data_IF_814308545213
#
_entry.id   IF_814308545213
#
_cell.length_a   1.000
_cell.length_b   1.000
_cell.length_c   1.000
_cell.angle_alpha   90.00
_cell.angle_beta   90.00
_cell.angle_gamma   90.00
#
_symmetry.space_group_name_H-M   'P 1'
#
loop_
_entity.id
_entity.type
_entity.pdbx_description
1 polymer ?
#
# COMPACT_ATOMS: atom_id res chain seq x y z
N UNK A 1 -2.96 -2.12 22.63
CA UNK A 1 -2.80 -2.32 21.50
C UNK A 1 -1.51 -3.33 21.27
N UNK A 2 -1.18 -4.68 21.14
CA UNK A 2 -0.24 -5.19 20.95
C UNK A 2 0.66 -4.82 19.60
N UNK A 3 1.74 -5.55 19.38
CA UNK A 3 2.22 -4.91 18.51
C UNK A 3 1.33 -6.11 16.98
N UNK A 4 1.03 -7.20 17.07
CA UNK A 4 0.45 -8.17 16.11
C UNK A 4 -1.18 -7.43 16.07
N UNK A 5 -1.47 -6.77 17.28
CA UNK A 5 -3.04 -5.80 16.71
C UNK A 5 -2.61 -4.92 16.21
N UNK A 6 -1.38 -4.04 16.37
CA UNK A 6 -1.23 -2.76 15.66
C UNK A 6 -1.05 -3.11 14.03
N UNK A 7 -0.40 -4.60 13.95
CA UNK A 7 -0.13 -4.63 12.64
C UNK A 7 -1.55 -5.27 11.82
N UNK A 8 -2.22 -5.48 12.05
CA UNK A 8 -3.98 -6.13 11.43
C UNK A 8 -4.42 -5.13 11.91
N UNK A 9 -4.60 -4.18 12.63
CA UNK A 9 -5.14 -2.97 12.31
C UNK A 9 -5.16 -2.16 11.50
N UNK A 10 -3.44 -1.84 10.95
CA UNK A 10 -3.11 -1.04 9.76
C UNK A 10 -2.96 -2.21 8.94
N UNK A 11 -3.03 -2.96 8.68
CA UNK A 11 -3.26 -3.60 7.56
C UNK A 11 -4.65 -3.39 6.64
N UNK A 12 -5.33 -3.83 7.63
CA UNK A 12 -7.10 -3.11 7.47
C UNK A 12 -7.43 -2.14 7.05
N UNK A 13 -6.84 -0.81 7.59
CA UNK A 13 -6.80 0.34 7.27
C UNK A 13 -6.08 0.58 5.44
N UNK A 14 -5.11 -0.30 5.50
CA UNK A 14 -4.44 -0.29 4.11
C UNK A 14 -5.23 -0.62 3.26
N UNK A 15 -5.86 -1.77 3.51
CA UNK A 15 -6.76 -2.64 2.81
C UNK A 15 -8.29 -1.80 2.18
N UNK A 16 -8.45 -1.01 3.33
CA UNK A 16 -9.72 -0.14 2.68
C UNK A 16 -9.41 0.71 1.84
N UNK A 17 -8.45 1.32 2.02
CA UNK A 17 -7.74 2.69 1.20
C UNK A 17 -7.76 2.35 -0.29
N UNK A 18 -6.77 0.94 -0.26
CA UNK A 18 -6.58 0.49 -1.85
C UNK A 18 -8.06 0.25 -2.10
N UNK A 19 -9.02 -0.55 -1.51
CA UNK A 19 -10.15 -0.56 -2.02
C UNK A 19 -10.93 0.93 -2.53
N UNK A 20 -10.70 1.92 -1.97
CA UNK A 20 -11.75 3.00 -2.19
C UNK A 20 -10.56 3.53 -3.35
N UNK A 21 -9.35 3.48 -3.48
CA UNK A 21 -8.99 3.86 -4.46
C UNK A 21 -8.81 2.87 -5.82
N UNK A 22 -9.03 2.03 -5.97
CA UNK A 22 -9.26 0.83 -7.29
C UNK A 22 -10.96 0.49 -7.37
N UNK A 23 -11.82 1.42 -6.90
CA UNK A 23 -13.01 1.43 -7.24
C UNK A 23 -13.23 3.20 -7.91
N UNK A 24 -12.47 4.13 -7.36
CA UNK A 24 -12.43 5.45 -8.06
C UNK A 24 -11.61 4.99 -9.50
N UNK A 25 -10.65 4.29 -9.49
CA UNK A 25 -10.20 3.74 -10.96
C UNK A 25 -10.62 3.14 -12.28
N UNK A 26 -12.06 2.90 -11.46
CA UNK A 26 -12.79 1.68 -12.60
C UNK A 26 -12.57 0.58 -12.92
N UNK A 27 -12.82 0.12 -13.87
CA UNK A 27 -12.49 -1.08 -14.90
C UNK A 27 -12.16 -2.43 -13.69
N UNK A 28 -12.53 -2.59 -13.39
CA UNK A 28 -12.97 -3.96 -12.62
C UNK A 28 -13.56 -5.15 -12.69
N UNK A 29 -13.00 -6.16 -12.81
CA UNK A 29 -13.56 -7.20 -13.38
C UNK A 29 -15.15 -7.63 -12.65
N UNK A 30 -14.32 -7.06 -11.15
CA UNK A 30 -15.99 -7.92 -10.33
C UNK A 30 -15.90 -6.33 -9.15
N UNK A 31 -16.81 -6.39 -8.32
CA UNK A 31 -16.55 -5.39 -7.26
C UNK A 31 -15.81 -5.97 -6.17
N UNK A 32 -15.23 -5.07 -5.88
CA UNK A 32 -14.51 -4.69 -4.72
C UNK A 32 -14.55 -5.62 -3.13
N UNK A 33 -16.20 -5.42 -3.01
CA UNK A 33 -16.62 -6.14 -2.17
C UNK A 33 -17.06 -7.75 -2.07
N UNK A 34 -16.47 -8.29 -3.49
CA UNK A 34 -16.59 -9.99 -3.74
C UNK A 34 -15.53 -10.34 -3.61
N UNK A 35 -14.23 -9.57 -3.18
CA UNK A 35 -12.76 -10.23 -2.45
C UNK A 35 -13.30 -10.76 -1.35
N UNK A 36 -12.30 -11.50 -1.06
CA UNK A 36 -11.96 -11.66 0.44
C UNK A 36 -10.90 -11.32 0.93
N UNK A 37 -10.96 -10.93 2.29
CA UNK A 37 -9.73 -10.51 3.08
C UNK A 37 -8.48 -10.79 2.57
N UNK A 38 -8.19 -12.32 2.47
CA UNK A 38 -7.03 -12.85 1.87
C UNK A 38 -6.55 -11.96 0.58
N UNK A 39 -7.49 -11.93 -0.30
CA UNK A 39 -7.23 -11.55 -1.81
C UNK A 39 -6.78 -9.94 -1.34
N UNK A 40 -7.46 -9.12 -0.61
CA UNK A 40 -7.14 -7.78 -0.08
C UNK A 40 -5.69 -7.78 0.57
N UNK A 41 -5.44 -8.45 1.65
CA UNK A 41 -4.55 -8.60 2.09
C UNK A 41 -3.59 -8.72 1.17
N UNK A 42 -3.51 -9.52 0.09
CA UNK A 42 -2.21 -9.96 -0.73
C UNK A 42 -2.07 -8.93 -1.75
N UNK A 43 -3.22 -7.96 -2.03
CA UNK A 43 -3.29 -7.01 -3.09
C UNK A 43 -1.93 -5.55 -2.20
N UNK A 44 -2.62 -5.29 -1.43
CA UNK A 44 -2.12 -4.60 -0.16
C UNK A 44 -0.62 -4.52 -0.11
N UNK A 45 0.02 -6.17 0.52
CA UNK A 45 0.88 -6.39 0.37
C UNK A 45 2.11 -6.22 -0.62
N UNK A 46 1.11 -6.67 -2.08
CA UNK A 46 2.08 -6.95 -3.45
C UNK A 46 2.41 -5.15 -4.10
N UNK A 47 1.33 -4.46 -3.14
CA UNK A 47 0.81 -2.72 -3.66
C UNK A 47 1.98 -2.23 -2.78
N UNK A 48 2.06 -2.28 -1.53
CA UNK A 48 3.54 -2.03 -0.65
C UNK A 48 4.71 -1.78 -1.30
N UNK A 49 4.90 -3.70 -1.43
CA UNK A 49 6.13 -3.86 -1.54
C UNK A 49 6.32 -3.60 -3.67
N UNK A 50 5.77 -3.17 -4.10
CA UNK A 50 6.01 -2.35 -5.69
C UNK A 50 6.36 -0.93 -4.92
N UNK A 51 5.25 -0.30 -4.08
CA UNK A 51 5.67 1.02 -4.01
C UNK A 51 7.30 1.14 -3.29
N UNK A 52 7.55 0.68 -2.18
CA UNK A 52 8.84 0.67 -1.90
C UNK A 52 9.90 0.29 -2.62
N UNK A 53 9.54 -0.61 -3.60
CA UNK A 53 11.07 -0.59 -4.96
C UNK A 53 10.70 0.57 -5.77
N UNK A 54 9.82 1.32 -5.83
CA UNK A 54 9.67 1.89 -7.37
C UNK A 54 10.35 3.35 -6.81
N UNK A 55 10.12 4.01 -4.96
CA UNK A 55 10.12 4.97 -4.34
C UNK A 55 11.67 4.92 -3.94
N UNK A 56 12.21 3.64 -3.50
CA UNK A 56 13.80 3.79 -3.93
C UNK A 56 14.61 4.06 -5.13
N UNK A 57 14.28 3.16 -5.74
CA UNK A 57 14.27 3.56 -7.19
C UNK A 57 14.48 5.07 -8.03
N UNK A 58 13.19 5.90 -7.33
CA UNK A 58 13.47 7.40 -7.32
C UNK A 58 14.12 8.38 -6.56
N UNK A 59 14.39 7.90 -5.38
CA UNK A 59 15.47 8.10 -4.65
C UNK A 59 16.89 7.97 -5.06
N UNK A 60 17.38 6.86 -5.70
CA UNK A 60 18.56 6.39 -6.24
C UNK A 60 18.83 7.30 -7.00
N UNK A 61 17.87 7.48 -8.09
CA UNK A 61 18.02 8.17 -9.26
C UNK A 61 17.75 9.30 -9.26
N UNK A 62 17.56 10.15 -8.34
CA UNK A 62 17.87 11.84 -7.90
C UNK A 62 17.61 12.00 -6.25
N UNK A 63 18.74 11.73 -5.49
CA UNK A 63 18.77 12.03 -4.57
C UNK A 63 18.53 13.35 -3.59
N UNK A 64 18.06 13.66 -2.87
CA UNK A 64 17.16 14.79 -2.19
C UNK A 64 15.86 15.66 -3.31
N UNK A 65 15.47 14.97 -4.09
CA UNK A 65 14.41 15.65 -4.72
C UNK A 65 13.26 15.29 -4.30
N UNK A 66 13.63 14.20 -3.22
CA UNK A 66 11.92 13.78 -3.14
C UNK A 66 11.81 13.64 -1.21
N UNK A 67 12.11 14.61 -0.57
CA UNK A 67 12.26 14.65 0.90
C UNK A 67 11.44 13.79 1.57
N UNK A 68 9.74 13.62 1.05
CA UNK A 68 9.19 12.95 1.85
C UNK A 68 9.05 11.59 1.65
N UNK A 69 9.30 11.26 0.24
CA UNK A 69 9.49 9.60 0.22
C UNK A 69 10.73 9.01 0.79
N UNK A 70 11.96 10.14 1.14
CA UNK A 70 12.94 9.75 2.05
C UNK A 70 13.30 9.94 3.42
N UNK A 71 12.05 10.63 4.14
CA UNK A 71 11.71 10.49 5.11
C UNK A 71 10.87 9.35 5.49
N UNK A 72 10.60 9.26 4.61
CA UNK A 72 8.53 7.89 5.15
C UNK A 72 9.82 6.63 4.58
N UNK A 73 10.79 6.41 4.23
CA UNK A 73 12.02 4.91 3.75
C UNK A 73 12.81 5.05 4.66
N UNK A 74 13.30 5.68 5.20
CA UNK A 74 14.99 6.22 6.01
C UNK A 74 14.42 6.55 7.25
N UNK A 75 14.06 6.82 7.52
CA UNK A 75 13.58 7.67 8.69
C UNK A 75 14.35 8.93 9.20
#
# INVERSE_FOLDING_TARGET
MTPDEWQAHVTREAAKEIGKWLEARGRLDRPIASLRLADLDAMASLAISRFVVLASHKIRDAPGQHEDLENLLMG
#
